data_IF_058361557260
#
_entry.id   IF_058361557260
#
_cell.length_a   1.000
_cell.length_b   1.000
_cell.length_c   1.000
_cell.angle_alpha   90.00
_cell.angle_beta   90.00
_cell.angle_gamma   90.00
#
_symmetry.space_group_name_H-M   'P 1'
#
loop_
_entity.id
_entity.type
_entity.pdbx_description
1 polymer ?
#
# COMPACT_ATOMS: atom_id res chain seq x y z
N UNK A 1 -5.71 -3.60 -26.74
CA UNK A 1 -5.80 -2.86 -25.81
C UNK A 1 -7.10 -2.55 -25.03
N UNK A 2 -6.88 -2.87 -24.13
CA UNK A 2 -8.03 -3.22 -22.72
C UNK A 2 -8.61 -1.37 -22.21
N UNK A 3 -9.65 -1.24 -22.74
CA UNK A 3 -9.95 0.44 -21.77
C UNK A 3 -9.57 0.83 -21.10
N UNK A 4 -9.00 1.57 -20.80
CA UNK A 4 -8.25 2.31 -19.22
C UNK A 4 -10.36 2.60 -19.17
N UNK A 5 -10.60 2.15 -17.78
CA UNK A 5 -11.50 2.27 -16.87
C UNK A 5 -11.38 3.64 -16.57
N UNK A 6 -12.75 4.10 -16.47
CA UNK A 6 -12.96 5.72 -16.33
C UNK A 6 -13.03 5.90 -14.54
N UNK A 7 -12.24 6.86 -14.04
CA UNK A 7 -12.90 6.83 -12.16
C UNK A 7 -13.85 7.00 -12.28
N UNK A 8 -14.71 6.66 -11.28
CA UNK A 8 -16.22 7.10 -10.37
C UNK A 8 -15.49 8.26 -9.78
N UNK A 9 -16.29 9.76 -9.96
CA UNK A 9 -16.32 10.83 -9.17
C UNK A 9 -17.25 11.12 -8.21
N UNK A 10 -16.47 11.32 -6.86
CA UNK A 10 -17.90 11.89 -5.77
C UNK A 10 -17.78 12.71 -4.85
N UNK A 11 -18.62 13.39 -4.23
CA UNK A 11 -18.28 14.32 -3.56
C UNK A 11 -17.71 13.11 -1.85
N UNK A 12 -16.62 14.08 -1.17
CA UNK A 12 -16.91 13.83 -0.01
C UNK A 12 -16.76 15.33 1.10
N UNK A 13 -17.77 15.28 1.60
CA UNK A 13 -18.02 16.71 1.98
C UNK A 13 -18.01 17.27 1.04
N UNK A 14 -17.91 18.85 1.47
CA UNK A 14 -17.99 19.85 0.90
C UNK A 14 -16.90 20.40 -0.07
N UNK A 15 -15.16 20.40 0.49
CA UNK A 15 -14.17 20.58 0.17
C UNK A 15 -13.11 19.52 -0.02
N UNK A 16 -14.03 18.29 -0.66
CA UNK A 16 -12.81 16.99 -1.18
C UNK A 16 -14.01 16.28 -2.58
N UNK A 17 -13.00 15.82 -3.03
CA UNK A 17 -13.35 14.92 -4.46
C UNK A 17 -12.89 13.82 -4.27
N UNK A 18 -13.56 13.01 -4.45
CA UNK A 18 -12.85 11.25 -4.43
C UNK A 18 -13.08 10.84 -5.61
N UNK A 19 -11.55 10.20 -5.82
CA UNK A 19 -11.55 9.41 -7.85
C UNK A 19 -11.63 8.08 -7.02
N UNK A 20 -12.16 7.27 -7.71
CA UNK A 20 -12.37 5.49 -7.54
C UNK A 20 -12.13 4.83 -8.67
N UNK A 21 -11.45 3.79 -8.42
CA UNK A 21 -11.58 3.01 -9.75
C UNK A 21 -11.82 1.73 -9.07
N UNK A 22 -12.52 1.00 -10.43
CA UNK A 22 -12.89 -0.35 -9.80
C UNK A 22 -11.86 -1.57 -9.17
N UNK A 23 -12.54 -2.15 -8.34
CA UNK A 23 -11.65 -3.84 -8.04
C UNK A 23 -11.46 -4.53 -9.46
N UNK A 24 -10.54 -4.98 -9.38
CA UNK A 24 -9.34 -5.45 -8.48
C UNK A 24 -8.02 -4.44 -8.78
N UNK A 25 -7.77 -3.88 -7.86
CA UNK A 25 -6.54 -3.01 -8.09
C UNK A 25 -5.30 -3.51 -8.73
N UNK A 26 -4.76 -3.00 -9.62
CA UNK A 26 -3.47 -3.08 -10.43
C UNK A 26 -2.65 -1.93 -10.59
N UNK A 27 -1.60 -2.52 -10.72
CA UNK A 27 -0.51 -1.61 -11.04
C UNK A 27 -0.40 -0.35 -11.70
N UNK A 28 -0.98 -1.02 -12.75
CA UNK A 28 -1.57 -0.14 -14.15
C UNK A 28 -2.51 1.43 -13.87
N UNK A 29 -3.61 0.40 -12.99
CA UNK A 29 -4.57 1.92 -12.41
C UNK A 29 -3.83 2.48 -11.30
N UNK A 30 -3.11 1.90 -10.75
CA UNK A 30 -2.29 3.16 -9.19
C UNK A 30 -1.11 4.08 -10.05
N UNK A 31 -0.71 3.55 -10.63
CA UNK A 31 0.22 4.37 -11.70
C UNK A 31 -0.30 5.52 -12.23
N UNK A 32 -1.58 5.07 -12.33
CA UNK A 32 -2.78 6.29 -12.91
C UNK A 32 -3.11 7.38 -12.10
N UNK A 33 -3.05 6.89 -11.05
CA UNK A 33 -3.48 7.38 -9.75
C UNK A 33 -2.18 8.42 -9.49
N UNK A 34 -1.65 7.82 -9.20
CA UNK A 34 -0.02 8.56 -8.88
C UNK A 34 0.32 9.73 -9.81
N UNK A 35 0.28 9.50 -11.25
CA UNK A 35 0.02 10.43 -11.92
C UNK A 35 -0.94 11.92 -12.08
N UNK A 36 -1.92 11.52 -11.51
CA UNK A 36 -2.95 12.12 -11.35
C UNK A 36 -2.71 13.30 -9.76
N UNK A 37 -2.60 12.56 -9.01
CA UNK A 37 -2.07 13.21 -7.66
C UNK A 37 -0.53 14.09 -8.05
N UNK A 38 0.06 13.91 -8.71
CA UNK A 38 1.12 14.87 -8.91
C UNK A 38 0.58 15.71 -9.82
N UNK A 39 -0.11 15.64 -10.91
CA UNK A 39 -0.88 16.69 -12.03
C UNK A 39 -1.39 17.46 -11.51
N UNK A 40 -2.75 17.02 -10.42
CA UNK A 40 -3.13 18.12 -9.59
C UNK A 40 -2.96 18.89 -8.80
N UNK A 41 -1.73 18.97 -8.03
CA UNK A 41 -1.27 19.84 -7.30
C UNK A 41 -0.63 21.15 -8.19
N UNK A 42 -0.89 21.01 -8.91
CA UNK A 42 -0.78 22.06 -10.22
C UNK A 42 -1.42 23.11 -10.89
N UNK A 43 -2.86 22.33 -10.15
CA UNK A 43 -4.64 23.32 -10.99
C UNK A 43 -4.86 24.06 -9.59
N UNK A 44 -5.60 25.48 -10.32
CA UNK A 44 -5.95 26.05 -9.37
C UNK A 44 -7.19 25.79 -8.22
N UNK A 45 -6.89 26.43 -7.15
CA UNK A 45 -7.92 25.64 -6.42
C UNK A 45 -8.05 24.28 -5.28
N UNK A 46 -7.36 23.47 -6.02
CA UNK A 46 -6.76 22.41 -5.72
C UNK A 46 -5.37 22.58 -4.14
N UNK A 47 -5.68 22.03 -3.43
CA UNK A 47 -5.07 21.71 -1.89
C UNK A 47 -4.06 21.04 -1.60
N UNK A 48 -5.16 19.32 -1.37
CA UNK A 48 -4.09 18.03 -0.86
C UNK A 48 -3.88 17.04 -2.27
N UNK A 49 -3.73 16.41 -2.38
CA UNK A 49 -3.60 15.02 -3.09
C UNK A 49 -3.37 14.03 -2.76
N UNK A 50 -4.35 13.15 -1.89
CA UNK A 50 -4.13 12.05 -1.28
C UNK A 50 -4.03 10.47 -1.84
N UNK A 51 -3.54 9.89 -2.39
CA UNK A 51 -3.64 8.83 -3.23
C UNK A 51 -3.50 7.60 -2.14
N UNK A 52 -4.46 6.84 -2.19
CA UNK A 52 -5.21 5.11 -1.46
C UNK A 52 -4.86 4.50 -2.29
N UNK A 53 -5.49 3.53 -1.82
CA UNK A 53 -5.63 1.91 -2.82
C UNK A 53 -6.47 2.24 -3.61
N UNK A 54 -6.32 2.30 -5.05
CA UNK A 54 -6.92 2.32 -6.25
C UNK A 54 -7.95 3.81 -6.46
N UNK A 55 -7.46 4.57 -5.66
CA UNK A 55 -8.13 6.05 -5.52
C UNK A 55 -7.44 7.21 -5.02
N UNK A 56 -7.96 8.28 -5.14
CA UNK A 56 -7.43 8.98 -4.87
C UNK A 56 -8.30 10.53 -4.12
N UNK A 57 -8.06 10.83 -3.27
CA UNK A 57 -9.04 12.28 -2.35
C UNK A 57 -8.09 13.53 -2.51
N UNK A 58 -9.18 13.96 -3.18
CA UNK A 58 -7.72 15.51 -3.75
C UNK A 58 -9.11 16.80 -2.54
N UNK A 59 -8.61 17.30 -2.11
CA UNK A 59 -9.30 18.34 -1.35
C UNK A 59 -8.93 19.63 -2.31
N UNK A 60 -9.89 20.52 -1.96
CA UNK A 60 -10.21 21.58 -3.37
C UNK A 60 -10.57 22.58 -2.68
N UNK A 61 -10.65 24.31 -2.53
CA UNK A 61 -11.07 25.27 -1.75
C UNK A 61 -12.22 25.38 -2.59
N UNK A 62 -13.85 25.33 -2.21
CA UNK A 62 -15.40 25.49 -2.47
C UNK A 62 -15.55 26.74 -3.10
N UNK A 63 -14.49 28.14 -2.62
CA UNK A 63 -14.72 29.01 -3.32
C UNK A 63 -14.12 29.83 -4.40
N UNK A 64 -13.29 28.99 -4.61
CA UNK A 64 -11.99 28.88 -6.17
C UNK A 64 -13.05 28.48 -7.09
N UNK A 65 -12.82 27.02 -6.45
CA UNK A 65 -13.58 25.78 -7.83
C UNK A 65 -14.67 25.15 -7.43
N UNK A 66 -15.44 25.10 -8.62
CA UNK A 66 -16.60 24.42 -8.06
C UNK A 66 -16.55 22.54 -8.60
N UNK A 67 -17.12 21.81 -7.50
CA UNK A 67 -17.10 20.04 -7.40
C UNK A 67 -17.36 19.89 -9.23
N UNK A 68 -18.02 20.01 -9.66
CA UNK A 68 -17.93 19.72 -11.39
C UNK A 68 -17.36 20.42 -12.09
N UNK A 69 -16.63 20.97 -12.03
CA UNK A 69 -15.68 21.87 -12.59
C UNK A 69 -14.61 20.85 -12.51
N UNK A 70 -14.01 20.81 -11.07
CA UNK A 70 -13.07 20.08 -10.81
C UNK A 70 -13.01 18.25 -11.70
N UNK A 71 -13.82 18.44 -11.08
CA UNK A 71 -15.00 16.61 -11.41
C UNK A 71 -13.99 16.79 -12.90
N UNK A 72 -15.02 17.39 -14.07
CA UNK A 72 -14.90 17.67 -15.44
C UNK A 72 -13.49 17.72 -15.56
N UNK A 73 -12.35 18.54 -15.24
CA UNK A 73 -11.14 18.51 -15.26
C UNK A 73 -10.65 17.24 -15.10
N UNK A 74 -10.52 16.91 -14.28
CA UNK A 74 -9.97 15.27 -13.67
C UNK A 74 -10.75 13.93 -15.10
N UNK A 75 -11.34 13.82 -15.27
CA UNK A 75 -12.23 12.90 -16.24
C UNK A 75 -11.44 13.40 -17.78
N UNK A 76 -11.47 14.68 -17.74
CA UNK A 76 -10.73 15.36 -18.88
C UNK A 76 -9.06 14.84 -19.20
N UNK A 77 -8.43 14.98 -17.77
CA UNK A 77 -6.97 14.66 -17.63
C UNK A 77 -6.68 12.97 -18.18
N UNK A 78 -7.54 12.06 -17.15
CA UNK A 78 -7.33 10.80 -16.83
C UNK A 78 -6.91 9.87 -18.25
N UNK A 79 -7.56 10.21 -19.37
CA UNK A 79 -7.05 9.47 -20.70
C UNK A 79 -6.19 9.83 -21.08
N UNK A 80 -5.57 11.41 -20.82
CA UNK A 80 -3.74 11.07 -21.37
C UNK A 80 -3.08 11.24 -20.04
N UNK A 81 -3.38 10.65 -18.97
CA UNK A 81 -2.51 10.05 -17.99
C UNK A 81 -2.16 8.75 -18.35
N UNK A 82 -0.61 8.70 -19.12
CA UNK A 82 -0.30 7.41 -18.86
C UNK A 82 0.54 6.55 -17.37
N UNK A 83 0.10 5.34 -17.26
CA UNK A 83 0.91 4.80 -16.28
C UNK A 83 2.52 4.75 -16.55
N UNK A 84 2.70 5.77 -15.63
CA UNK A 84 4.21 6.27 -15.75
C UNK A 84 4.73 5.13 -14.93
N UNK A 85 5.87 4.33 -15.24
CA UNK A 85 6.58 3.69 -14.63
C UNK A 85 7.36 4.20 -14.07
N UNK A 86 7.22 4.69 -12.73
CA UNK A 86 8.05 5.36 -11.60
C UNK A 86 8.99 4.46 -11.21
N UNK A 87 9.82 4.14 -11.73
CA UNK A 87 10.60 2.55 -11.14
C UNK A 87 11.10 3.29 -10.05
N UNK A 88 10.48 3.49 -8.88
CA UNK A 88 11.25 3.52 -7.98
C UNK A 88 11.86 2.52 -7.22
N UNK A 89 12.32 2.89 -6.01
CA UNK A 89 14.18 2.04 -5.71
C UNK A 89 13.77 0.94 -5.20
N UNK A 90 14.63 0.21 -5.35
CA UNK A 90 14.71 -1.18 -4.95
C UNK A 90 14.92 -1.12 -3.71
N UNK A 91 14.61 -1.31 -2.56
CA UNK A 91 14.73 -1.53 -1.45
C UNK A 91 15.17 -3.11 -0.89
N UNK A 92 15.89 -4.18 -0.69
CA UNK A 92 16.01 -4.93 0.05
C UNK A 92 15.84 -4.99 1.46
N UNK A 93 14.90 -5.43 2.51
CA UNK A 93 14.47 -5.87 3.57
C UNK A 93 14.22 -7.17 4.49
N UNK A 94 15.51 -7.29 5.15
CA UNK A 94 16.03 -8.32 5.97
C UNK A 94 14.81 -8.63 6.76
N UNK A 95 14.36 -9.98 7.03
CA UNK A 95 13.35 -10.33 7.89
C UNK A 95 13.57 -11.77 7.92
N UNK A 96 13.35 -11.62 9.90
CA UNK A 96 13.70 -12.72 10.75
C UNK A 96 11.92 -13.47 10.74
N UNK A 97 12.14 -14.66 9.83
CA UNK A 97 10.60 -15.11 9.51
C UNK A 97 9.96 -16.66 11.06
N UNK A 98 9.06 -16.44 11.39
CA UNK A 98 8.53 -17.17 12.56
C UNK A 98 8.86 -16.82 13.77
N UNK A 99 8.91 -17.94 14.84
CA UNK A 99 8.92 -18.16 16.13
C UNK A 99 8.15 -16.74 16.75
N UNK A 100 8.90 -15.92 17.65
CA UNK A 100 8.44 -15.21 18.32
C UNK A 100 8.40 -13.70 17.62
N UNK A 101 8.83 -13.37 16.26
CA UNK A 101 8.81 -12.42 15.14
C UNK A 101 8.04 -12.74 14.45
N UNK A 102 7.39 -14.60 13.86
CA UNK A 102 6.07 -14.50 13.28
C UNK A 102 5.69 -15.64 13.60
N UNK A 103 4.34 -15.02 14.97
CA UNK A 103 4.03 -15.95 15.46
C UNK A 103 2.82 -16.88 14.82
N UNK A 104 2.39 -16.10 13.26
CA UNK A 104 1.21 -16.90 12.72
C UNK A 104 1.58 -17.53 11.72
N UNK A 105 3.09 -17.61 11.03
CA UNK A 105 3.38 -18.11 10.52
C UNK A 105 2.79 -19.66 9.90
N UNK A 106 2.84 -20.58 11.10
CA UNK A 106 2.40 -21.91 11.49
C UNK A 106 0.42 -21.76 11.19
N UNK A 107 -0.11 -20.59 11.27
CA UNK A 107 -1.50 -20.44 10.88
C UNK A 107 -1.65 -20.14 9.41
N UNK A 108 -0.74 -19.37 8.64
CA UNK A 108 -0.57 -18.32 7.42
C UNK A 108 -0.45 -20.34 6.72
N UNK A 109 0.67 -20.89 7.44
CA UNK A 109 0.75 -22.17 6.26
C UNK A 109 -0.15 -23.39 6.60
N UNK A 110 -0.74 -23.45 7.43
CA UNK A 110 -2.06 -24.23 7.96
C UNK A 110 -3.14 -24.03 6.77
N UNK A 111 -3.71 -22.39 7.32
CA UNK A 111 -4.75 -22.07 5.99
C UNK A 111 -4.52 -22.46 4.53
N UNK A 112 -3.16 -21.99 4.19
CA UNK A 112 -2.76 -21.94 2.82
C UNK A 112 -2.60 -23.55 2.40
N UNK A 113 -2.65 -24.83 3.16
CA UNK A 113 -2.08 -25.76 3.02
C UNK A 113 -0.31 -26.32 2.54
N UNK A 114 0.46 -25.30 2.47
CA UNK A 114 1.79 -24.76 2.57
C UNK A 114 2.60 -25.02 4.06
N UNK A 115 3.73 -25.76 3.79
CA UNK A 115 4.89 -25.47 5.09
C UNK A 115 5.36 -24.20 5.43
N UNK A 116 5.45 -23.77 6.49
CA UNK A 116 6.12 -22.52 6.69
C UNK A 116 7.07 -22.11 6.06
N UNK A 117 8.22 -22.77 5.51
CA UNK A 117 9.40 -22.82 4.79
C UNK A 117 8.93 -22.61 3.55
N UNK A 118 7.99 -23.10 2.68
CA UNK A 118 6.84 -22.81 1.57
C UNK A 118 6.49 -21.24 1.28
N UNK A 119 5.66 -20.79 2.68
CA UNK A 119 5.48 -19.88 2.79
C UNK A 119 6.54 -18.88 2.77
N UNK A 120 7.65 -18.84 3.47
CA UNK A 120 9.17 -17.93 3.22
C UNK A 120 9.37 -18.06 2.52
N UNK A 121 9.38 -18.93 1.27
CA UNK A 121 10.04 -19.01 -0.11
C UNK A 121 9.33 -18.24 -0.62
N UNK A 122 8.03 -18.76 -0.96
CA UNK A 122 6.68 -17.42 -1.97
C UNK A 122 6.68 -15.91 -1.59
N UNK A 123 7.03 -16.10 -0.45
CA UNK A 123 7.07 -14.40 0.67
C UNK A 123 8.07 -13.92 0.08
N UNK A 124 9.24 -14.12 0.49
CA UNK A 124 10.39 -13.60 0.02
C UNK A 124 10.60 -13.59 -1.43
N UNK A 125 10.49 -14.66 -2.33
CA UNK A 125 9.68 -14.41 -3.60
C UNK A 125 9.29 -13.30 -4.48
N UNK A 126 8.46 -12.85 -4.02
CA UNK A 126 7.47 -11.98 -4.10
C UNK A 126 7.83 -10.79 -4.57
N UNK A 127 7.67 -10.20 -5.67
CA UNK A 127 7.93 -8.70 -6.43
C UNK A 127 7.05 -8.17 -6.20
N UNK A 128 7.48 -7.11 -4.33
CA UNK A 128 6.28 -6.10 -3.80
C UNK A 128 6.82 -4.09 -4.80
N UNK A 129 5.44 -3.48 -4.74
CA UNK A 129 5.57 -2.33 -5.08
C UNK A 129 4.65 -2.07 -3.76
N UNK A 130 5.44 -0.97 -3.62
CA UNK A 130 4.55 -0.24 -2.29
C UNK A 130 3.35 0.76 -3.12
N UNK A 131 2.02 0.54 -3.05
CA UNK A 131 0.84 1.02 -3.62
C UNK A 131 0.66 2.63 -2.66
N UNK A 132 1.12 3.01 -1.64
CA UNK A 132 0.35 4.20 -0.67
C UNK A 132 1.38 3.71 0.40
N UNK A 133 1.91 4.75 1.04
CA UNK A 133 1.77 4.37 2.83
C UNK A 133 0.59 5.86 3.57
N UNK A 134 -0.11 4.54 4.77
CA UNK A 134 -0.81 5.37 5.23
C UNK A 134 -1.39 4.47 6.49
N UNK A 135 -2.56 4.53 7.12
CA UNK A 135 -2.93 3.99 8.91
C UNK A 135 -1.15 4.61 9.46
N UNK A 136 -0.79 4.16 9.75
CA UNK A 136 0.67 4.86 10.65
C UNK A 136 2.01 5.80 9.76
N UNK A 137 2.36 6.67 10.38
CA UNK A 137 3.20 7.08 9.86
C UNK A 137 4.18 6.19 8.92
N UNK A 138 4.67 5.83 7.87
CA UNK A 138 5.56 5.21 7.41
C UNK A 138 4.85 3.69 6.69
N UNK A 139 3.69 2.96 7.06
CA UNK A 139 3.09 1.93 6.80
C UNK A 139 3.07 1.93 5.44
N UNK A 140 3.02 1.20 4.87
CA UNK A 140 3.51 1.05 3.48
C UNK A 140 2.37 -0.38 2.90
N UNK A 141 1.44 -0.05 2.31
CA UNK A 141 0.46 -0.95 1.88
C UNK A 141 0.94 -1.61 0.19
N UNK A 142 1.65 -2.52 0.26
CA UNK A 142 1.74 -3.69 -0.83
C UNK A 142 1.02 -4.34 -1.95
N UNK A 143 1.02 -3.92 -2.93
CA UNK A 143 0.80 -5.38 -3.90
C UNK A 143 2.08 -6.21 -4.24
N UNK A 144 1.42 -7.18 -4.61
CA UNK A 144 2.36 -8.25 -5.62
C UNK A 144 2.39 -9.49 -4.74
N UNK A 145 1.64 -9.45 -4.15
CA UNK A 145 1.39 -11.30 -2.71
C UNK A 145 0.84 -12.25 -3.66
N UNK A 146 1.87 -13.37 -3.60
CA UNK A 146 1.62 -14.32 -4.46
C UNK A 146 0.29 -14.77 -3.96
N UNK A 147 -0.96 -15.07 -5.14
CA UNK A 147 -2.54 -15.15 -4.09
C UNK A 147 -2.25 -16.14 -3.29
N UNK A 148 -1.63 -17.73 -3.37
CA UNK A 148 -1.42 -18.66 -2.98
C UNK A 148 -1.42 -18.44 -1.38
N UNK A 149 -0.48 -17.23 -1.39
CA UNK A 149 -0.52 -16.71 -0.16
C UNK A 149 -1.68 -15.97 1.07
N UNK A 150 -2.55 -15.73 0.14
CA UNK A 150 -3.73 -14.90 0.74
C UNK A 150 -4.32 -15.71 1.60
N UNK A 151 -4.36 -14.98 3.12
CA UNK A 151 -4.84 -15.07 4.29
C UNK A 151 -5.42 -14.41 4.96
N UNK A 152 -7.27 -14.53 5.61
CA UNK A 152 -7.43 -13.52 6.31
C UNK A 152 -7.36 -12.87 7.18
N UNK A 153 -7.62 -11.60 7.85
CA UNK A 153 -6.78 -10.94 8.60
C UNK A 153 -7.83 -11.88 10.23
N UNK A 154 -7.24 -11.86 11.59
CA UNK A 154 -7.49 -12.41 12.15
C UNK A 154 -8.65 -11.91 12.81
N UNK A 155 -9.96 -12.36 13.22
CA UNK A 155 -11.05 -12.27 13.73
C UNK A 155 -10.88 -11.70 14.90
N UNK A 156 -9.95 -11.46 15.81
CA UNK A 156 -9.93 -10.63 16.23
C UNK A 156 -8.74 -9.93 16.55
N UNK A 157 -8.73 -8.39 16.16
CA UNK A 157 -7.44 -7.97 15.75
C UNK A 157 -6.74 -7.67 17.44
N UNK A 158 -5.30 -7.97 17.06
CA UNK A 158 -4.21 -7.78 18.34
C UNK A 158 -4.95 -6.33 19.16
N UNK A 159 -4.06 -5.97 19.85
CA UNK A 159 -4.38 -4.66 20.96
C UNK A 159 -3.03 -4.28 20.56
N UNK A 160 -1.82 -4.76 20.49
CA UNK A 160 -0.43 -4.77 20.12
C UNK A 160 0.09 -5.31 19.39
N UNK A 161 0.58 -4.72 17.94
CA UNK A 161 1.42 -5.30 17.04
C UNK A 161 2.97 -4.84 17.27
N UNK A 162 4.01 -5.52 17.38
CA UNK A 162 5.45 -4.92 17.57
C UNK A 162 5.93 -4.07 16.49
N UNK A 163 6.57 -3.46 16.67
CA UNK A 163 7.07 -2.35 15.63
C UNK A 163 8.02 -3.17 14.77
N UNK A 164 7.79 -3.34 13.62
CA UNK A 164 8.48 -3.57 12.92
C UNK A 164 8.13 -4.64 12.12
N UNK A 165 7.25 -5.78 12.51
CA UNK A 165 6.16 -6.52 11.97
C UNK A 165 5.79 -6.50 10.97
N UNK A 166 6.15 -7.81 9.93
CA UNK A 166 5.68 -7.92 8.43
C UNK A 166 4.77 -9.02 8.72
N UNK A 167 3.25 -8.73 8.01
CA UNK A 167 2.29 -9.28 7.87
C UNK A 167 1.27 -9.50 6.90
N UNK A 168 0.81 -10.91 6.91
CA UNK A 168 -0.45 -10.88 5.62
C UNK A 168 -1.76 -10.43 5.82
N UNK A 169 -2.49 -10.09 5.23
CA UNK A 169 -3.94 -9.12 5.74
C UNK A 169 -4.83 -9.78 4.07
N UNK A 170 -5.53 -10.44 4.00
CA UNK A 170 -6.32 -10.80 2.92
C UNK A 170 -5.25 -10.83 1.51
N UNK A 171 -5.15 -10.21 0.56
CA UNK A 171 -4.55 -10.43 -0.70
C UNK A 171 -3.28 -9.16 -0.86
N UNK A 172 -3.17 -8.87 0.75
CA UNK A 172 -1.80 -7.61 1.06
C UNK A 172 -0.80 -8.38 1.93
N UNK A 173 -0.01 -7.36 1.34
CA UNK A 173 1.56 -7.47 3.25
C UNK A 173 2.16 -6.22 3.13
N UNK A 174 2.83 -6.15 4.60
CA UNK A 174 2.86 -5.21 4.95
C UNK A 174 4.09 -4.86 5.95
N UNK A 175 4.39 -3.89 6.60
CA UNK A 175 5.15 -3.33 7.44
C UNK A 175 4.65 -2.74 8.70
N UNK A 176 4.70 -2.85 9.85
CA UNK A 176 3.89 -2.30 10.88
C UNK A 176 5.20 -1.20 11.02
N UNK A 177 5.30 -0.01 10.76
CA UNK A 177 6.33 0.54 11.35
C UNK A 177 6.36 1.13 12.79
N UNK A 178 5.81 0.98 13.59
CA UNK A 178 5.68 1.39 14.95
C UNK A 178 4.76 0.27 15.76
N UNK A 179 4.36 0.59 16.94
CA UNK A 179 3.52 -0.61 17.80
C UNK A 179 2.30 -0.30 17.68
N UNK A 180 1.44 -0.50 17.20
CA UNK A 180 -0.28 -0.63 16.91
C UNK A 180 -1.30 -1.61 16.74
N UNK A 181 -2.31 -1.39 17.16
CA UNK A 181 -3.49 -2.09 17.08
C UNK A 181 -3.52 -3.27 15.49
N UNK A 182 -3.70 -4.29 15.02
CA UNK A 182 -3.54 -4.85 13.75
C UNK A 182 -4.25 -6.51 13.81
N UNK A 183 -4.96 -6.67 12.79
CA UNK A 183 -5.59 -7.83 12.40
C UNK A 183 -4.52 -8.57 11.78
N UNK A 184 -3.59 -8.27 11.05
CA UNK A 184 -2.87 -8.92 9.90
C UNK A 184 -2.40 -10.42 10.87
N UNK A 185 -2.24 -11.14 10.11
CA UNK A 185 -1.48 -12.52 10.40
C UNK A 185 0.29 -11.93 10.69
N UNK A 186 1.10 -12.18 11.43
CA UNK A 186 2.42 -11.94 11.87
C UNK A 186 3.51 -13.03 11.29
N UNK A 187 4.02 -13.14 10.27
CA UNK A 187 4.98 -13.80 9.53
C UNK A 187 6.35 -13.82 9.64
N UNK A 188 6.78 -12.52 10.62
CA UNK A 188 8.56 -12.13 10.56
C UNK A 188 8.24 -10.96 11.41
N UNK A 189 9.93 -10.44 11.05
CA UNK A 189 9.66 -8.94 11.90
C UNK A 189 11.36 -8.59 10.86
N UNK A 190 11.59 -7.27 10.73
CA UNK A 190 12.26 -6.64 10.48
C UNK A 190 13.36 -5.72 11.24
N UNK A 191 14.87 -5.90 11.52
CA UNK A 191 15.36 -5.05 12.11
C UNK A 191 15.19 -3.67 11.73
N UNK A 192 14.75 -3.53 10.37
CA UNK A 192 15.10 -1.95 9.77
C UNK A 192 13.50 -0.75 10.46
N UNK A 193 14.56 0.03 10.49
CA UNK A 193 13.63 1.00 11.10
C UNK A 193 12.89 1.70 9.63
N UNK A 194 11.25 2.11 10.17
CA UNK A 194 10.71 2.17 9.05
C UNK A 194 10.45 3.52 8.53
N UNK A 195 10.42 4.20 9.83
CA UNK A 195 9.91 5.69 10.27
C UNK A 195 10.41 6.20 11.68
N UNK A 196 11.46 7.35 11.28
CA UNK A 196 12.29 8.08 12.04
C UNK A 196 11.84 9.44 11.82
N UNK A 197 10.87 10.46 12.60
CA UNK A 197 10.62 11.47 12.46
C UNK A 197 11.66 12.60 12.86
N UNK A 198 13.09 12.08 13.37
CA UNK A 198 14.13 12.97 13.25
C UNK A 198 15.18 12.85 12.01
N UNK A 199 14.33 11.94 11.26
CA UNK A 199 15.45 11.76 9.62
C UNK A 199 15.07 12.39 8.58
N UNK A 200 16.07 12.92 7.65
CA UNK A 200 15.88 13.76 6.76
C UNK A 200 14.75 13.13 5.74
N UNK A 201 14.88 11.80 6.23
CA UNK A 201 13.78 11.36 5.28
C UNK A 201 13.17 10.87 6.12
N UNK A 202 11.52 10.71 6.57
CA UNK A 202 11.18 9.78 7.94
C UNK A 202 10.84 8.83 7.29
N UNK A 203 10.34 8.30 6.01
CA UNK A 203 10.03 7.18 5.50
C UNK A 203 11.17 6.53 5.34
N UNK A 204 11.07 5.30 5.50
CA UNK A 204 12.25 4.64 4.69
C UNK A 204 11.83 3.72 3.16
N UNK A 205 10.64 3.54 3.09
CA UNK A 205 9.81 3.34 1.93
C UNK A 205 8.79 4.43 1.13
N UNK A 206 8.83 4.88 0.14
CA UNK A 206 7.68 5.72 -0.64
C UNK A 206 6.88 4.86 -1.63
N UNK A 207 5.96 5.41 -1.93
CA UNK A 207 4.71 5.11 -3.29
C UNK A 207 5.18 4.49 -4.34
N UNK A 208 5.58 3.50 -5.18
CA UNK A 208 6.24 3.50 -5.98
C UNK A 208 7.53 2.17 -6.05
N UNK A 209 8.01 2.69 -4.97
CA UNK A 209 9.44 1.68 -3.99
C UNK A 209 8.85 0.40 -4.83
N UNK A 210 10.06 -0.74 -4.73
CA UNK A 210 9.75 -2.33 -5.10
C UNK A 210 10.35 -2.67 -4.08
N UNK A 211 10.21 -3.98 -3.25
CA UNK A 211 10.52 -4.38 -1.78
C UNK A 211 10.75 -5.47 -2.42
N UNK A 212 11.95 -5.83 -1.73
CA UNK A 212 11.74 -7.58 -1.70
C UNK A 212 12.55 -7.91 -0.51
N UNK A 213 12.10 -9.30 0.02
CA UNK A 213 11.89 -9.45 1.39
C UNK A 213 13.27 -10.22 1.29
N UNK A 214 14.21 -10.15 2.07
CA UNK A 214 15.64 -11.19 2.40
C UNK A 214 15.43 -11.86 3.91
N UNK A 215 15.34 -13.53 3.40
CA UNK A 215 15.42 -13.89 4.64
C UNK A 215 16.48 -14.00 5.22
N UNK A 216 16.54 -13.42 6.54
CA UNK A 216 17.69 -13.09 7.64
C UNK A 216 17.92 -14.63 8.58
N UNK A 217 16.39 -15.13 8.59
CA UNK A 217 16.45 -16.09 9.55
C UNK A 217 15.03 -16.75 9.52
N UNK A 218 14.78 -18.56 10.25
CA UNK A 218 13.86 -18.94 9.78
C UNK A 218 13.21 -19.83 10.91
N UNK A 219 12.77 -19.28 12.15
CA UNK A 219 12.03 -20.48 12.73
C UNK A 219 11.07 -20.90 12.82
N UNK A 220 10.66 -22.43 12.71
CA UNK A 220 9.41 -23.06 12.66
C UNK A 220 9.14 -23.21 13.78
#
# INVERSE_FOLDING_TARGET
MSATPLPRLHPLGDAALVCDLPAPATLAQQQRIWALAAEVLDWPGVGEALPGMNNLTLTFDPTAVAFEELAARVLQAWPGLAAHAAEGRRIEIPVAYGGEHGPDLADVAAHTGLSAAEVVRRHSGGDYVVYLLGFLPGFAFMGGLPPELATPRRAEPRTAVPARSVGIGGEQTGIYPLVSPGGWQLIGRTPLELFDPSAESPTLLRPGDRVRFVVESLQT
#
